data_IF_137475442941
#
_entry.id   IF_137475442941
#
_cell.length_a   1.000
_cell.length_b   1.000
_cell.length_c   1.000
_cell.angle_alpha   90.00
_cell.angle_beta   90.00
_cell.angle_gamma   90.00
#
_symmetry.space_group_name_H-M   'P 1'
#
loop_
_entity.id
_entity.type
_entity.pdbx_description
1 polymer ?
#
# COMPACT_ATOMS: atom_id res chain seq x y z
N UNK A 1 -3.79 24.81 11.51
CA UNK A 1 -2.61 25.86 11.04
C UNK A 1 -1.47 26.58 11.80
N UNK A 2 0.00 26.64 12.34
CA UNK A 2 0.33 27.66 13.29
C UNK A 2 1.29 29.08 12.73
N UNK A 3 1.07 29.75 13.31
CA UNK A 3 1.72 31.08 12.54
C UNK A 3 3.12 30.76 13.05
N UNK A 4 4.03 31.28 11.81
CA UNK A 4 5.34 31.21 11.83
C UNK A 4 6.32 33.17 12.66
N UNK A 5 6.71 33.03 13.56
CA UNK A 5 7.44 34.10 14.08
C UNK A 5 8.96 33.71 14.13
N UNK A 6 9.39 34.11 12.79
CA UNK A 6 10.63 34.58 12.74
C UNK A 6 11.55 35.63 13.56
N UNK A 7 12.63 34.94 14.49
CA UNK A 7 12.91 35.77 15.25
C UNK A 7 13.96 36.69 15.07
N UNK A 8 14.45 37.77 15.41
CA UNK A 8 15.20 38.86 15.12
C UNK A 8 16.81 38.30 15.05
N UNK A 9 17.62 38.29 13.72
CA UNK A 9 18.43 37.70 13.41
C UNK A 9 18.53 36.44 12.76
N UNK A 10 17.15 35.98 11.93
CA UNK A 10 17.08 34.75 11.72
C UNK A 10 16.71 35.49 9.99
N UNK A 11 16.60 34.41 9.18
CA UNK A 11 16.20 34.70 7.78
C UNK A 11 15.23 33.90 7.35
N UNK A 12 14.82 32.83 7.88
CA UNK A 12 13.91 32.11 7.04
C UNK A 12 13.53 31.36 9.03
N UNK A 13 12.56 30.57 8.49
CA UNK A 13 11.80 29.39 9.39
C UNK A 13 10.75 28.56 9.00
N UNK A 14 10.60 27.32 8.99
CA UNK A 14 10.28 26.25 8.59
C UNK A 14 8.42 26.38 9.60
N UNK A 15 7.49 25.86 8.75
CA UNK A 15 6.13 25.68 9.26
C UNK A 15 5.58 24.70 8.51
N UNK A 16 4.88 23.89 9.29
CA UNK A 16 3.24 22.98 8.26
C UNK A 16 2.70 23.57 7.65
N UNK A 17 2.51 22.67 6.52
CA UNK A 17 1.41 23.42 5.69
C UNK A 17 0.76 21.98 5.19
N UNK A 18 -0.65 22.63 5.08
CA UNK A 18 -1.63 21.42 4.67
C UNK A 18 -2.20 22.45 3.40
N UNK A 19 -2.47 21.15 2.39
CA UNK A 19 -3.00 21.66 1.06
C UNK A 19 -4.85 21.89 1.38
N UNK A 20 -5.19 23.05 0.81
CA UNK A 20 -6.78 23.03 1.05
C UNK A 20 -7.73 22.46 0.47
N UNK A 21 -7.27 21.55 -0.67
CA UNK A 21 -7.93 20.92 -1.05
C UNK A 21 -8.28 19.21 -1.16
N UNK A 22 -8.76 18.64 -0.61
CA UNK A 22 -8.93 17.99 0.12
C UNK A 22 -8.75 16.04 -1.26
N UNK A 23 -7.97 15.12 -0.70
CA UNK A 23 -7.94 14.52 -1.82
C UNK A 23 -6.57 14.23 -2.04
N UNK A 24 -5.84 12.96 -3.10
CA UNK A 24 -4.46 12.99 -3.42
C UNK A 24 -3.79 14.16 -4.34
N UNK A 25 -4.69 15.07 -4.67
CA UNK A 25 -4.36 16.04 -5.88
C UNK A 25 -3.00 16.62 -5.34
N UNK A 26 -3.11 16.66 -3.57
CA UNK A 26 -1.95 17.55 -3.14
C UNK A 26 -0.81 16.91 -2.59
N UNK A 27 -0.39 15.39 -3.05
CA UNK A 27 0.81 14.34 -3.14
C UNK A 27 1.76 14.49 -4.04
N UNK A 28 2.89 14.07 -3.50
CA UNK A 28 4.02 14.08 -4.56
C UNK A 28 4.54 14.86 -5.21
N UNK A 29 4.53 16.09 -4.54
CA UNK A 29 5.48 17.60 -5.05
C UNK A 29 6.60 17.53 -4.28
N UNK A 30 7.76 17.32 -4.73
CA UNK A 30 8.95 17.24 -4.24
C UNK A 30 9.67 18.37 -4.01
N UNK A 31 10.81 18.32 -2.93
CA UNK A 31 11.14 19.31 -1.89
C UNK A 31 11.48 20.59 -2.83
N UNK A 32 11.13 21.70 -2.95
CA UNK A 32 11.63 23.00 -3.72
C UNK A 32 10.52 22.94 -4.77
N UNK A 33 9.45 22.41 -4.77
CA UNK A 33 8.66 22.27 -6.23
C UNK A 33 7.42 23.29 -5.75
N UNK A 34 7.22 23.34 -4.79
CA UNK A 34 6.04 24.31 -4.15
C UNK A 34 6.95 25.55 -3.98
N UNK A 35 6.53 26.81 -4.31
CA UNK A 35 7.44 28.02 -4.37
C UNK A 35 6.70 29.34 -4.96
N UNK A 36 5.54 29.29 -5.41
CA UNK A 36 4.53 30.26 -5.52
C UNK A 36 3.47 30.88 -4.44
N UNK A 37 4.02 31.55 -3.69
CA UNK A 37 2.87 32.39 -2.59
C UNK A 37 1.99 33.22 -3.26
N UNK A 38 1.07 32.63 -2.47
CA UNK A 38 -0.47 33.59 -3.09
C UNK A 38 -0.43 34.84 -2.79
N UNK A 39 -0.14 35.44 -1.24
CA UNK A 39 0.14 36.63 -0.71
C UNK A 39 1.46 37.24 -0.68
N UNK A 40 1.58 38.39 -1.24
CA UNK A 40 2.88 38.95 -0.74
C UNK A 40 3.09 40.07 0.36
N UNK A 41 4.05 39.84 1.25
CA UNK A 41 4.33 40.54 2.17
C UNK A 41 5.67 41.51 2.04
N UNK A 42 5.47 43.12 2.47
CA UNK A 42 6.93 43.43 2.82
C UNK A 42 8.28 42.14 3.14
N UNK A 43 9.08 42.67 2.83
CA UNK A 43 10.44 41.74 3.09
C UNK A 43 10.37 39.97 2.73
N UNK A 44 9.24 39.96 2.21
CA UNK A 44 9.50 38.50 1.92
C UNK A 44 10.00 38.21 0.31
N UNK A 45 11.24 37.06 0.67
CA UNK A 45 12.27 36.57 -0.54
C UNK A 45 11.43 35.50 -1.07
N UNK A 46 10.98 34.53 -0.63
CA UNK A 46 10.72 32.99 -1.33
C UNK A 46 10.10 32.36 -0.57
N UNK A 47 9.40 31.36 -0.47
CA UNK A 47 9.19 29.95 -0.23
C UNK A 47 9.18 28.87 -0.55
N UNK A 48 9.49 27.68 0.13
CA UNK A 48 9.61 26.32 -0.81
C UNK A 48 9.38 25.29 -0.15
N UNK A 49 8.83 23.76 -0.02
CA UNK A 49 8.45 22.89 0.88
C UNK A 49 9.59 22.47 0.31
N UNK A 50 10.10 21.69 2.26
CA UNK A 50 11.10 21.19 2.42
C UNK A 50 11.27 19.72 2.38
N UNK A 51 9.79 19.03 2.36
CA UNK A 51 9.44 17.91 2.42
C UNK A 51 8.35 17.13 1.40
N UNK A 52 8.81 16.43 0.37
CA UNK A 52 7.56 15.79 0.05
C UNK A 52 6.28 16.03 0.11
N UNK A 53 5.26 16.40 -0.16
CA UNK A 53 3.74 16.52 -0.23
C UNK A 53 3.10 15.00 -0.04
N UNK A 54 2.72 14.65 1.10
CA UNK A 54 1.91 12.96 1.39
C UNK A 54 0.96 13.09 2.45
N UNK A 55 0.22 11.96 2.41
CA UNK A 55 -1.36 12.00 3.41
C UNK A 55 -2.53 12.54 2.92
N UNK A 56 -1.98 13.06 1.62
CA UNK A 56 -3.57 13.14 0.86
C UNK A 56 -4.36 11.87 0.42
N UNK A 57 -5.50 11.74 0.72
CA UNK A 57 -6.51 10.81 0.86
C UNK A 57 -7.83 10.76 -0.19
N UNK A 58 -8.74 9.83 -1.02
CA UNK A 58 -9.42 10.59 -1.89
C UNK A 58 -10.32 9.87 -0.83
N UNK A 59 -11.78 10.41 -0.98
CA UNK A 59 -12.84 9.64 -0.78
C UNK A 59 -12.53 8.34 -0.90
N UNK A 60 -13.35 7.58 0.63
CA UNK A 60 -13.74 6.11 0.42
C UNK A 60 -14.89 5.67 -0.32
N UNK A 61 -14.45 4.70 -1.18
CA UNK A 61 -15.43 4.04 -2.17
C UNK A 61 -16.66 3.28 -0.88
N UNK A 62 -17.80 3.30 -1.65
CA UNK A 62 -18.71 2.07 -1.03
C UNK A 62 -18.28 0.85 -0.57
N UNK A 63 -17.41 0.30 -1.56
CA UNK A 63 -16.79 -1.07 -0.97
C UNK A 63 -16.28 -0.81 0.04
N UNK A 64 -14.85 0.00 0.41
CA UNK A 64 -14.24 0.25 1.40
C UNK A 64 -15.26 0.41 3.01
N UNK A 65 -15.79 1.67 2.36
CA UNK A 65 -16.55 2.02 3.12
C UNK A 65 -17.92 0.59 4.25
N UNK A 66 -18.66 0.01 3.14
CA UNK A 66 -19.03 -1.42 3.61
C UNK A 66 -18.50 -2.36 4.25
N UNK A 67 -17.17 -2.39 4.18
CA UNK A 67 -15.92 -3.64 4.67
C UNK A 67 -16.04 -2.90 6.58
N UNK A 68 -15.35 -1.56 6.05
CA UNK A 68 -15.00 -0.80 7.69
C UNK A 68 -16.49 -0.75 8.24
N UNK A 69 -17.91 -0.62 8.11
CA UNK A 69 -18.77 -0.81 8.76
C UNK A 69 -18.91 -2.19 8.89
N UNK A 70 -19.09 -3.45 8.35
CA UNK A 70 -19.08 -4.78 8.55
C UNK A 70 -17.70 -5.05 9.71
N UNK A 71 -16.51 -4.60 10.03
CA UNK A 71 -15.73 -4.31 10.99
C UNK A 71 -15.85 -3.87 12.31
N UNK A 72 -16.57 -2.77 12.37
CA UNK A 72 -17.08 -1.87 13.06
C UNK A 72 -18.19 -2.77 14.20
N UNK A 73 -18.35 -3.62 13.89
CA UNK A 73 -18.81 -4.78 15.02
C UNK A 73 -17.84 -5.19 16.15
N UNK A 74 -16.75 -5.29 15.69
CA UNK A 74 -15.87 -6.44 16.24
C UNK A 74 -15.37 -5.23 17.43
N UNK A 75 -16.07 -3.77 17.06
CA UNK A 75 -15.31 -2.97 18.38
C UNK A 75 -16.14 -2.71 18.87
N UNK A 76 -17.63 -3.65 19.47
CA UNK A 76 -18.41 -3.82 20.65
C UNK A 76 -17.95 -4.43 21.73
N UNK A 77 -17.07 -5.21 21.29
CA UNK A 77 -16.39 -6.31 22.57
C UNK A 77 -15.06 -5.58 23.74
N UNK A 78 -15.29 -5.65 24.56
CA UNK A 78 -14.08 -4.87 25.72
C UNK A 78 -13.11 -6.17 25.42
N UNK A 79 -13.08 -7.35 25.27
CA UNK A 79 -12.44 -8.59 25.41
C UNK A 79 -10.90 -8.44 24.62
N UNK A 80 -10.57 -7.67 23.92
CA UNK A 80 -10.26 -7.92 22.47
C UNK A 80 -9.65 -8.35 21.29
N UNK A 81 -11.07 -8.46 20.76
CA UNK A 81 -10.90 -9.56 19.31
C UNK A 81 -10.31 -8.85 18.37
N UNK A 82 -9.57 -9.79 18.02
CA UNK A 82 -8.89 -9.77 16.81
C UNK A 82 -9.00 -8.47 16.11
N UNK A 83 -9.95 -8.85 15.47
CA UNK A 83 -11.15 -7.53 14.29
C UNK A 83 -11.08 -6.71 14.89
N UNK A 84 -11.34 -6.89 16.68
CA UNK A 84 -11.36 -4.68 17.10
C UNK A 84 -9.97 -4.02 16.94
N UNK A 85 -8.53 -4.57 17.00
CA UNK A 85 -7.52 -4.01 16.84
C UNK A 85 -7.33 -4.05 15.32
N UNK A 86 -7.40 -4.92 14.53
CA UNK A 86 -7.84 -4.44 13.03
C UNK A 86 -8.51 -3.53 12.73
N UNK A 87 -9.54 -3.38 12.87
CA UNK A 87 -10.38 -1.71 12.94
C UNK A 87 -9.63 -0.82 13.66
N UNK A 88 -9.68 -0.33 14.59
CA UNK A 88 -8.96 0.79 15.27
C UNK A 88 -7.58 1.33 14.57
N UNK A 89 -6.44 0.09 14.17
CA UNK A 89 -5.49 -0.02 13.63
C UNK A 89 -5.30 0.67 11.83
N UNK A 90 -6.88 0.41 11.18
CA UNK A 90 -7.00 0.71 9.92
C UNK A 90 -7.62 2.52 9.97
N UNK A 91 -8.24 2.18 11.22
CA UNK A 91 -8.88 3.73 11.44
C UNK A 91 -7.93 5.05 11.88
N UNK A 92 -6.43 4.71 11.70
CA UNK A 92 -5.54 5.88 12.57
C UNK A 92 -5.12 6.56 10.93
N UNK A 93 -5.11 6.03 9.73
CA UNK A 93 -4.78 6.62 8.54
C UNK A 93 -5.35 5.66 7.54
N UNK A 94 -5.86 6.42 6.07
CA UNK A 94 -6.68 6.14 4.97
C UNK A 94 -5.43 5.29 4.37
N UNK A 95 -4.32 5.90 4.36
CA UNK A 95 -3.15 5.18 3.63
C UNK A 95 -2.65 3.73 4.09
N UNK A 96 -3.47 3.05 5.58
CA UNK A 96 -3.80 1.68 5.67
C UNK A 96 -4.55 0.76 4.92
N UNK A 97 -4.15 -0.15 4.15
CA UNK A 97 -4.88 -1.06 3.44
C UNK A 97 -5.11 -2.19 3.90
N UNK A 98 -4.24 -2.92 4.78
CA UNK A 98 -4.23 -4.60 5.54
C UNK A 98 -3.82 -4.34 6.79
N UNK A 99 -4.42 -5.04 7.73
CA UNK A 99 -4.16 -4.73 9.25
C UNK A 99 -4.26 -6.65 9.79
N UNK A 100 -3.56 -7.32 9.86
CA UNK A 100 -3.27 -8.14 10.79
C UNK A 100 -2.80 -8.44 12.02
N UNK A 101 -4.09 -8.97 13.06
CA UNK A 101 -3.51 -8.84 14.32
C UNK A 101 -3.42 -10.53 14.94
N UNK A 102 -2.09 -10.85 15.16
CA UNK A 102 -2.31 -11.99 15.84
C UNK A 102 -1.76 -12.52 17.88
N UNK A 103 -1.46 -13.28 18.00
CA UNK A 103 -1.32 -13.55 19.54
C UNK A 103 -0.32 -14.61 19.36
N UNK A 104 0.65 -13.89 19.40
CA UNK A 104 2.00 -15.03 19.53
C UNK A 104 2.23 -15.64 21.01
N UNK A 105 2.01 -15.28 22.31
CA UNK A 105 2.19 -15.85 23.32
C UNK A 105 1.14 -15.07 24.24
N UNK A 106 0.24 -15.49 24.90
CA UNK A 106 -0.71 -14.88 26.33
C UNK A 106 -0.28 -13.28 26.43
N UNK A 107 -1.16 -12.56 26.64
CA UNK A 107 -1.51 -11.18 26.75
C UNK A 107 -0.65 -10.59 25.30
N UNK A 108 0.69 -10.87 24.58
CA UNK A 108 1.24 -10.37 23.78
C UNK A 108 0.36 -10.66 22.49
N UNK A 109 0.07 -9.02 21.81
CA UNK A 109 -0.53 -8.87 20.36
C UNK A 109 0.09 -8.16 19.70
N UNK A 110 1.02 -8.69 18.34
CA UNK A 110 1.18 -8.41 17.48
C UNK A 110 0.67 -7.72 16.48
N UNK A 111 0.72 -6.55 16.24
CA UNK A 111 -0.52 -5.77 14.76
C UNK A 111 0.71 -5.87 13.58
N UNK A 112 0.52 -5.87 12.41
CA UNK A 112 0.93 -6.09 11.36
C UNK A 112 0.28 -4.65 10.49
N UNK A 113 0.92 -4.47 9.72
CA UNK A 113 0.28 -2.84 9.25
C UNK A 113 0.86 -2.62 7.67
N UNK A 114 -0.11 -2.67 6.77
CA UNK A 114 0.28 -2.43 4.81
C UNK A 114 -0.32 -1.41 4.25
N UNK A 115 0.60 -0.62 3.82
CA UNK A 115 -0.21 0.38 3.13
C UNK A 115 -0.72 0.14 2.01
N UNK A 116 -1.46 1.21 1.33
CA UNK A 116 -2.36 1.17 0.00
C UNK A 116 -0.79 0.74 -1.08
N UNK A 117 -1.38 0.02 -2.36
CA UNK A 117 -0.49 -0.29 -3.00
C UNK A 117 0.74 -0.97 -2.49
N UNK A 118 0.48 -2.03 -1.78
CA UNK A 118 1.55 -2.79 -0.57
C UNK A 118 2.78 -1.95 0.00
N UNK A 119 3.20 -0.84 -0.03
CA UNK A 119 3.96 -0.32 0.86
C UNK A 119 4.07 -0.23 2.08
N UNK A 120 5.10 -0.17 2.43
CA UNK A 120 5.68 -0.66 3.79
C UNK A 120 5.81 0.88 5.19
N UNK A 121 4.46 0.27 5.76
CA UNK A 121 4.76 1.88 6.67
C UNK A 121 5.72 2.30 7.09
N UNK A 122 6.00 3.97 7.41
CA UNK A 122 7.37 4.35 7.91
C UNK A 122 6.98 4.36 9.44
N UNK A 123 8.13 4.67 10.37
CA UNK A 123 8.10 4.91 11.43
C UNK A 123 6.64 5.86 12.58
N UNK A 124 6.22 6.73 11.72
CA UNK A 124 5.50 7.75 11.93
C UNK A 124 3.84 7.03 11.89
N UNK A 125 3.77 6.43 10.86
CA UNK A 125 2.49 5.69 11.28
C UNK A 125 2.44 4.52 11.46
N UNK A 126 3.34 3.57 11.63
CA UNK A 126 3.73 3.08 12.94
C UNK A 126 3.21 3.51 14.42
N UNK A 127 4.23 4.37 15.05
CA UNK A 127 3.70 4.95 15.97
C UNK A 127 1.96 6.02 16.36
N UNK A 128 1.52 6.65 15.33
CA UNK A 128 0.52 6.68 15.24
C UNK A 128 -0.62 5.79 15.30
N UNK A 129 -0.67 4.36 15.01
CA UNK A 129 -1.26 3.20 14.84
C UNK A 129 -0.77 2.84 16.63
N UNK A 130 0.18 2.93 17.09
CA UNK A 130 0.71 2.12 18.17
C UNK A 130 -0.19 3.27 19.30
N UNK A 131 0.04 4.62 19.32
CA UNK A 131 -0.66 5.15 20.29
C UNK A 131 -2.48 4.79 20.15
N UNK A 132 -2.93 4.97 19.25
CA UNK A 132 -4.20 4.43 18.93
C UNK A 132 -4.66 3.05 19.80
N UNK A 133 -4.22 1.92 19.25
CA UNK A 133 -3.81 0.93 19.98
C UNK A 133 -3.39 0.55 21.68
N UNK A 134 -2.52 1.64 22.13
CA UNK A 134 -2.24 1.85 23.29
C UNK A 134 -3.75 2.28 24.40
N UNK A 135 -4.35 2.94 23.80
CA UNK A 135 -5.32 3.95 24.55
C UNK A 135 -6.44 3.34 25.50
N UNK A 136 -6.12 3.35 26.54
CA UNK A 136 -7.08 2.67 27.84
C UNK A 136 -8.78 2.10 27.40
N UNK A 137 -9.20 3.03 26.15
CA UNK A 137 -10.46 3.03 25.93
C UNK A 137 -10.75 1.64 24.55
N UNK A 138 -9.42 1.38 24.24
CA UNK A 138 -9.24 0.53 22.99
C UNK A 138 -8.72 -1.26 23.85
N UNK A 139 -7.46 -0.69 24.47
CA UNK A 139 -6.70 -1.99 24.83
C UNK A 139 -7.31 -2.57 26.16
N UNK A 140 -7.64 -4.09 25.96
CA UNK A 140 -7.49 -4.36 27.29
C UNK A 140 -6.42 -4.33 28.47
N UNK A 141 -6.47 -4.21 29.89
CA UNK A 141 -5.23 -4.15 30.73
C UNK A 141 -4.53 -4.74 30.42
N UNK A 142 -4.83 -5.99 30.25
CA UNK A 142 -3.60 -7.32 30.41
C UNK A 142 -2.59 -7.40 28.94
N UNK A 143 -3.31 -6.65 27.38
CA UNK A 143 -2.64 -6.98 26.66
C UNK A 143 -1.37 -5.92 26.22
N UNK A 144 -0.06 -6.30 26.16
CA UNK A 144 1.25 -5.52 25.16
C UNK A 144 0.76 -5.85 24.05
N UNK A 145 0.68 -4.60 23.22
CA UNK A 145 0.42 -3.97 22.28
C UNK A 145 1.85 -3.89 20.89
N UNK A 146 2.32 -4.50 20.20
CA UNK A 146 3.02 -4.25 19.52
C UNK A 146 2.94 -3.64 17.80
N UNK A 147 3.03 -2.81 17.23
CA UNK A 147 2.90 -2.31 15.75
C UNK A 147 4.03 -2.27 15.13
N UNK A 148 3.82 -3.03 14.35
CA UNK A 148 5.47 -3.18 13.16
C UNK A 148 4.87 -3.58 11.55
N UNK A 149 5.60 -2.89 10.79
CA UNK A 149 5.42 -3.58 9.79
C UNK A 149 5.62 -4.58 9.00
N UNK A 150 4.76 -5.87 8.48
CA UNK A 150 5.17 -6.98 7.68
C UNK A 150 6.28 -7.58 7.48
N UNK A 151 6.59 -8.80 7.77
CA UNK A 151 7.74 -9.22 7.02
C UNK A 151 7.83 -9.51 5.37
N UNK A 152 8.58 -9.29 4.76
CA UNK A 152 8.46 -9.53 3.28
C UNK A 152 9.29 -10.66 3.16
N UNK A 153 8.34 -11.64 1.86
CA UNK A 153 8.91 -12.78 1.25
C UNK A 153 9.52 -12.13 -0.84
N UNK A 154 10.10 -12.47 -0.73
CA UNK A 154 10.70 -12.12 -1.64
C UNK A 154 10.27 -13.08 -3.02
N UNK A 155 9.80 -12.72 -3.93
CA UNK A 155 9.40 -13.50 -5.22
C UNK A 155 9.61 -12.68 -6.86
N UNK A 156 10.18 -13.67 -7.83
CA UNK A 156 10.25 -12.88 -8.92
C UNK A 156 9.50 -14.10 -9.90
N UNK A 157 9.14 -12.66 -11.10
CA UNK A 157 8.49 -13.46 -12.39
C UNK A 157 9.36 -13.52 -13.63
N UNK A 158 9.57 -14.94 -14.31
CA UNK A 158 10.07 -15.24 -15.16
C UNK A 158 9.23 -16.02 -16.36
N UNK A 159 8.48 -15.57 -16.98
CA UNK A 159 7.38 -16.19 -18.01
C UNK A 159 8.00 -15.87 -19.09
N UNK A 160 7.98 -17.06 -19.87
CA UNK A 160 7.60 -17.14 -21.73
C UNK A 160 6.29 -17.49 -22.21
N UNK A 161 5.76 -16.21 -23.15
CA UNK A 161 4.71 -17.00 -23.48
C UNK A 161 4.42 -16.68 -24.89
N UNK A 162 3.50 -17.19 -25.52
CA UNK A 162 3.59 -18.19 -26.84
C UNK A 162 2.58 -17.05 -27.74
N UNK A 163 2.28 -16.87 -28.96
CA UNK A 163 1.53 -16.43 -29.40
C UNK A 163 0.65 -17.61 -30.47
N UNK A 164 -0.94 -17.31 -31.37
CA UNK A 164 -0.98 -18.19 -31.93
C UNK A 164 -0.95 -17.72 -33.38
N UNK A 165 0.40 -18.17 -34.09
CA UNK A 165 0.41 -18.05 -35.55
C UNK A 165 -1.29 -17.86 -36.63
N UNK A 166 -1.38 -16.71 -37.18
CA UNK A 166 -2.43 -15.89 -37.52
C UNK A 166 -3.16 -15.46 -37.05
N UNK A 167 -3.56 -15.84 -35.70
CA UNK A 167 -4.56 -15.56 -34.83
C UNK A 167 -5.37 -14.00 -35.07
N UNK A 168 -6.20 -13.76 -34.50
CA UNK A 168 -7.10 -12.44 -34.92
C UNK A 168 -6.46 -11.18 -34.11
N UNK A 169 -5.60 -11.52 -33.08
CA UNK A 169 -5.27 -10.26 -32.43
C UNK A 169 -3.61 -10.02 -32.42
N UNK A 170 -3.13 -8.96 -32.73
CA UNK A 170 -1.37 -8.68 -33.44
C UNK A 170 -0.76 -8.68 -32.55
N UNK A 171 0.16 -9.49 -32.28
CA UNK A 171 1.80 -9.56 -31.21
C UNK A 171 1.47 -8.79 -30.48
N UNK A 172 1.43 -7.16 -30.59
CA UNK A 172 1.71 -5.89 -30.40
C UNK A 172 0.56 -5.85 -29.48
N UNK A 173 -0.79 -6.01 -29.37
CA UNK A 173 -1.89 -5.95 -28.61
C UNK A 173 -1.77 -6.72 -27.51
N UNK A 174 -1.15 -8.59 -27.46
CA UNK A 174 -0.71 -9.56 -26.84
C UNK A 174 -0.15 -8.77 -26.08
N UNK A 175 1.18 -8.23 -26.02
CA UNK A 175 2.10 -7.57 -25.57
C UNK A 175 2.25 -6.93 -24.44
N UNK A 176 1.45 -5.77 -24.86
CA UNK A 176 0.76 -5.04 -24.13
C UNK A 176 -0.17 -5.63 -23.05
N UNK A 177 -1.53 -6.51 -23.20
CA UNK A 177 -2.45 -7.27 -22.78
C UNK A 177 -1.35 -8.03 -21.62
N UNK A 178 -0.18 -8.90 -22.20
CA UNK A 178 0.12 -9.29 -21.00
C UNK A 178 0.93 -8.75 -19.96
N UNK A 179 1.97 -7.62 -20.40
CA UNK A 179 2.08 -6.42 -19.47
C UNK A 179 1.16 -6.20 -18.62
N UNK A 180 0.20 -6.02 -18.89
CA UNK A 180 -1.07 -5.43 -17.87
C UNK A 180 -1.20 -6.45 -17.10
N UNK A 181 -1.42 -7.63 -18.03
CA UNK A 181 -2.13 -8.98 -16.89
C UNK A 181 -0.70 -9.07 -15.59
N UNK A 182 0.38 -9.12 -15.70
CA UNK A 182 2.03 -8.72 -15.47
C UNK A 182 1.72 -7.64 -14.61
N UNK A 183 1.52 -6.35 -14.26
CA UNK A 183 1.03 -5.42 -13.50
C UNK A 183 -0.04 -5.58 -12.66
N UNK A 184 -1.45 -6.51 -12.95
CA UNK A 184 -2.11 -7.03 -12.06
C UNK A 184 -1.74 -7.40 -11.19
N UNK A 185 -1.21 -9.17 -11.46
CA UNK A 185 -0.76 -9.80 -10.80
C UNK A 185 0.20 -8.86 -9.50
N UNK A 186 1.35 -8.38 -10.06
CA UNK A 186 1.82 -7.70 -9.26
C UNK A 186 1.06 -7.00 -7.81
N UNK A 187 0.33 -5.85 -8.45
CA UNK A 187 -0.75 -5.27 -7.66
C UNK A 187 -1.46 -5.65 -6.52
N UNK A 188 -2.39 -7.01 -7.20
CA UNK A 188 -2.84 -8.34 -6.57
C UNK A 188 -2.38 -8.63 -5.54
N UNK A 189 -0.53 -9.25 -5.87
CA UNK A 189 -0.10 -10.17 -4.48
C UNK A 189 0.14 -9.49 -3.53
N UNK A 190 0.51 -7.78 -4.04
CA UNK A 190 1.11 -6.84 -3.04
C UNK A 190 0.18 -6.24 -1.98
N UNK A 191 -1.36 -5.86 -1.83
CA UNK A 191 -2.38 -5.17 -1.55
C UNK A 191 -2.49 -5.85 -0.14
N UNK A 192 -2.06 -7.33 -0.15
CA UNK A 192 -2.41 -8.11 0.69
C UNK A 192 -1.38 -9.18 1.54
N UNK A 193 -1.69 -8.86 3.33
CA UNK A 193 -0.92 -10.17 3.87
C UNK A 193 -1.22 -11.56 3.65
N UNK A 194 -0.44 -12.29 4.07
CA UNK A 194 -0.81 -13.82 4.21
C UNK A 194 -1.23 -14.32 2.92
N UNK A 195 -0.97 -13.61 2.06
CA UNK A 195 -1.38 -14.27 0.19
C UNK A 195 -0.13 -15.07 -0.22
N UNK A 196 -0.94 -15.99 -0.53
CA UNK A 196 0.21 -17.27 -0.89
C UNK A 196 0.71 -16.66 -2.72
N UNK A 197 1.98 -16.49 -3.02
CA UNK A 197 2.61 -16.63 -3.99
C UNK A 197 1.89 -17.64 -4.89
N UNK A 198 0.82 -17.48 -5.73
CA UNK A 198 0.27 -18.28 -6.75
C UNK A 198 0.67 -18.57 -7.70
N UNK A 199 0.99 -19.15 -8.37
CA UNK A 199 1.88 -19.15 -10.22
C UNK A 199 0.32 -19.12 -11.05
N UNK A 200 -0.88 -19.84 -10.47
CA UNK A 200 -1.85 -20.60 -11.24
C UNK A 200 -2.76 -19.14 -11.31
N UNK A 201 -3.01 -18.12 -10.37
CA UNK A 201 -3.21 -16.83 -11.01
C UNK A 201 -2.55 -16.24 -12.05
N UNK A 202 -1.40 -16.19 -11.88
CA UNK A 202 -0.54 -15.62 -12.99
C UNK A 202 -0.90 -16.18 -14.40
N UNK A 203 -0.86 -17.08 -14.18
CA UNK A 203 -1.27 -18.36 -15.88
C UNK A 203 -2.24 -18.09 -16.33
N UNK A 204 -3.84 -17.68 -15.18
CA UNK A 204 -5.37 -17.52 -15.70
C UNK A 204 -5.10 -15.80 -16.25
N UNK A 205 -4.27 -15.18 -15.17
CA UNK A 205 -3.99 -13.39 -15.97
C UNK A 205 -3.48 -13.44 -17.74
N UNK A 206 -2.90 -14.44 -17.69
CA UNK A 206 -1.97 -14.39 -18.99
C UNK A 206 -2.79 -15.26 -20.41
N UNK A 207 -3.79 -16.15 -19.75
CA UNK A 207 -4.22 -16.89 -20.62
C UNK A 207 -5.39 -15.86 -21.07
N UNK A 208 -6.04 -15.10 -20.06
CA UNK A 208 -7.02 -14.05 -20.35
C UNK A 208 -6.16 -12.71 -21.36
N UNK A 209 -5.19 -12.66 -21.39
CA UNK A 209 -4.20 -11.62 -22.14
C UNK A 209 -4.27 -12.21 -23.76
N UNK A 210 -4.98 -12.65 -24.01
CA UNK A 210 -4.80 -13.92 -25.43
C UNK A 210 -3.92 -14.60 -25.53
N UNK A 211 -2.86 -15.08 -24.79
CA UNK A 211 -1.83 -15.87 -25.59
C UNK A 211 -2.25 -16.78 -25.95
N UNK A 212 -1.77 -17.95 -26.67
CA UNK A 212 -1.64 -19.44 -26.96
C UNK A 212 -1.31 -20.41 -25.75
N UNK A 213 -0.03 -19.96 -24.85
CA UNK A 213 0.43 -21.13 -24.00
C UNK A 213 1.59 -19.96 -23.01
N UNK A 214 1.91 -20.42 -22.16
CA UNK A 214 2.81 -19.86 -21.02
C UNK A 214 3.56 -20.80 -20.88
N UNK A 215 4.95 -20.62 -20.13
CA UNK A 215 6.10 -21.29 -19.29
C UNK A 215 6.19 -20.83 -18.47
N UNK A 216 5.97 -20.68 -17.68
CA UNK A 216 6.41 -20.12 -16.07
C UNK A 216 7.71 -21.07 -15.24
N UNK A 217 8.63 -20.14 -15.25
CA UNK A 217 9.78 -20.51 -14.59
C UNK A 217 9.66 -20.42 -13.19
N UNK A 218 9.10 -18.80 -12.90
CA UNK A 218 9.33 -18.33 -11.69
C UNK A 218 7.58 -17.54 -11.66
N UNK A 219 7.28 -17.38 -10.60
CA UNK A 219 7.43 -17.98 -9.48
C UNK A 219 6.70 -19.10 -9.42
N UNK A 220 7.44 -20.20 -8.39
CA UNK A 220 6.94 -21.41 -7.76
C UNK A 220 5.89 -21.30 -6.77
N UNK A 221 4.94 -21.95 -6.22
CA UNK A 221 4.34 -21.76 -5.30
C UNK A 221 4.88 -21.55 -3.76
N UNK A 222 4.50 -20.27 -3.19
CA UNK A 222 4.87 -20.55 -2.14
C UNK A 222 3.91 -19.70 -0.93
N UNK A 223 3.50 -20.60 -0.42
CA UNK A 223 3.32 -19.85 1.46
C UNK A 223 3.31 -18.61 2.15
N UNK A 224 2.55 -17.66 2.28
CA UNK A 224 2.94 -16.37 3.01
C UNK A 224 2.27 -16.25 4.19
N UNK A 225 2.72 -16.24 5.34
CA UNK A 225 2.26 -16.35 6.88
C UNK A 225 1.40 -14.85 7.29
N UNK A 226 0.41 -15.38 7.64
CA UNK A 226 -0.21 -13.92 8.08
C UNK A 226 0.57 -12.83 8.47
N UNK A 227 2.03 -12.58 9.09
CA UNK A 227 2.66 -11.23 9.25
C UNK A 227 3.16 -11.06 8.85
N UNK A 228 3.40 -11.70 7.18
CA UNK A 228 4.26 -11.58 5.92
C UNK A 228 3.22 -11.01 4.92
N UNK A 229 4.12 -10.46 3.90
CA UNK A 229 3.70 -9.52 2.41
C UNK A 229 5.00 -9.88 1.19
N UNK A 230 3.94 -10.60 0.44
CA UNK A 230 4.83 -11.00 -0.50
C UNK A 230 5.39 -9.65 -1.71
N UNK A 231 6.61 -9.34 -1.39
CA UNK A 231 7.69 -8.85 -2.70
C UNK A 231 8.22 -8.94 -3.50
N UNK A 232 7.35 -8.00 -5.01
CA UNK A 232 8.51 -8.50 -6.45
C UNK A 232 9.89 -8.24 -6.31
N UNK A 233 10.90 -9.23 -6.29
CA UNK A 233 12.14 -8.82 -7.11
C UNK A 233 12.05 -8.29 -8.82
N UNK A 234 12.63 -9.68 -9.42
CA UNK A 234 12.65 -9.22 -10.67
C UNK A 234 11.56 -9.67 -11.67
N UNK A 235 11.58 -9.06 -12.50
CA UNK A 235 10.57 -9.15 -13.49
C UNK A 235 11.29 -9.66 -15.03
N UNK A 236 11.04 -10.79 -15.82
CA UNK A 236 11.46 -10.88 -17.13
C UNK A 236 9.87 -11.49 -17.69
N UNK A 237 9.72 -10.74 -18.54
CA UNK A 237 8.77 -11.48 -19.56
C UNK A 237 9.41 -11.76 -21.08
N UNK A 238 8.99 -12.86 -21.16
CA UNK A 238 9.54 -13.36 -22.87
C UNK A 238 8.32 -13.59 -24.04
N UNK A 239 8.94 -13.10 -25.00
CA UNK A 239 8.17 -13.49 -26.60
C UNK A 239 8.58 -14.46 -26.68
N UNK A 240 7.72 -15.97 -26.49
CA UNK A 240 8.57 -17.03 -27.08
C UNK A 240 8.46 -17.33 -28.70
N UNK A 241 8.00 -16.03 -29.50
CA UNK A 241 7.09 -16.15 -30.70
C UNK A 241 5.85 -16.64 -30.99
N UNK A 242 5.50 -16.78 -32.36
CA UNK A 242 3.94 -17.36 -32.84
C UNK A 242 4.49 -19.05 -33.24
N UNK A 243 3.15 -19.93 -32.15
CA UNK A 243 3.16 -20.90 -32.62
C UNK A 243 1.64 -21.71 -33.52
N UNK A 244 2.17 -22.89 -34.61
CA UNK A 244 1.29 -23.47 -35.04
C UNK A 244 0.21 -23.90 -34.20
N UNK A 245 -0.95 -24.23 -34.83
CA UNK A 245 -1.66 -25.65 -33.99
C UNK A 245 -1.11 -26.91 -33.97
#
# INVERSE_FOLDING_TARGET
LQDLTIPAGQLSGDVAAECTQAGEIGNGFVPGQIKQAVDVFPYFQSVSNTTESAGGADEESDAAFYERLRESVETYSTAGPMGGYEYFAKSASALIADVKATSPEPGEVDVRVLLAGGELPEEEILKEVSEILNADTVRPLTDHVTVKAPETVAYNIDVTYYTQEGGAISDDVISENVNAAVGAFKKWQAEKMGRDVNPSYLIQLLMQAGVKRVEVRAPAFATVKDNQVAKIGTTTVTNGGAESE
#
